data_IF_796983001098
#
_entry.id   IF_796983001098
#
_cell.length_a   1.000
_cell.length_b   1.000
_cell.length_c   1.000
_cell.angle_alpha   90.00
_cell.angle_beta   90.00
_cell.angle_gamma   90.00
#
_symmetry.space_group_name_H-M   'P 1'
#
loop_
_entity.id
_entity.type
_entity.pdbx_description
1 polymer ?
#
# COMPACT_ATOMS: atom_id res chain seq x y z
N UNK A 1 -19.96 3.88 16.13
CA UNK A 1 -20.14 3.49 15.97
C UNK A 1 -20.08 3.02 15.88
N UNK A 2 -19.24 3.09 15.73
CA UNK A 2 -19.42 2.30 15.91
C UNK A 2 -18.46 2.02 15.10
N UNK A 3 -18.28 2.14 14.94
CA UNK A 3 -17.45 1.12 15.13
C UNK A 3 -16.77 1.41 13.64
N UNK A 4 -17.06 2.45 13.19
CA UNK A 4 -16.36 2.84 11.76
C UNK A 4 -14.77 3.19 11.74
N UNK A 5 -14.13 1.95 11.82
CA UNK A 5 -13.06 1.85 11.47
C UNK A 5 -12.41 2.48 10.32
N UNK A 6 -11.82 3.07 9.92
CA UNK A 6 -11.39 3.28 8.11
C UNK A 6 -10.68 1.73 7.83
N UNK A 7 -11.16 1.41 6.73
CA UNK A 7 -10.56 0.24 6.61
C UNK A 7 -9.28 0.30 5.86
N UNK A 8 -9.59 1.62 4.70
CA UNK A 8 -8.36 2.01 4.06
C UNK A 8 -7.65 3.64 4.33
N UNK A 9 -6.37 3.11 4.05
CA UNK A 9 -5.66 3.88 3.79
C UNK A 9 -5.06 4.79 2.70
N UNK A 10 -4.74 5.69 2.25
CA UNK A 10 -4.33 6.75 1.42
C UNK A 10 -2.86 5.86 1.15
N UNK A 11 -2.44 6.02 0.05
CA UNK A 11 -1.46 6.23 -0.86
C UNK A 11 0.02 6.45 0.22
N UNK A 12 -0.42 7.71 0.04
CA UNK A 12 0.69 8.49 1.02
C UNK A 12 0.83 7.85 2.36
N UNK A 13 -0.68 7.65 3.26
CA UNK A 13 -0.10 7.26 4.58
C UNK A 13 0.13 5.92 4.77
N UNK A 14 0.07 5.01 3.44
CA UNK A 14 0.34 3.50 3.47
C UNK A 14 1.67 3.70 3.68
N UNK A 15 2.85 4.30 2.72
CA UNK A 15 4.09 4.93 2.13
C UNK A 15 4.67 5.14 3.49
N UNK A 16 3.96 5.84 4.28
CA UNK A 16 4.60 6.27 5.82
C UNK A 16 4.12 4.95 7.03
N UNK A 17 3.14 4.56 6.39
CA UNK A 17 3.23 3.38 7.75
C UNK A 17 4.26 2.13 7.63
N UNK A 18 4.31 1.85 6.08
CA UNK A 18 5.44 0.85 5.47
C UNK A 18 6.99 1.07 5.36
N UNK A 19 7.05 2.90 5.75
CA UNK A 19 8.46 3.49 6.11
C UNK A 19 9.35 3.11 4.55
N UNK A 20 8.47 3.19 3.16
CA UNK A 20 9.20 3.21 2.24
C UNK A 20 8.19 4.17 1.40
N UNK A 21 8.90 5.05 0.37
CA UNK A 21 9.10 6.02 -0.86
C UNK A 21 7.28 5.30 -1.51
N UNK A 22 6.82 6.73 -1.57
CA UNK A 22 5.56 6.50 -2.32
C UNK A 22 5.81 5.59 -3.56
N UNK A 23 6.79 6.04 -4.20
CA UNK A 23 7.06 5.76 -5.97
C UNK A 23 6.64 4.12 -5.46
N UNK A 24 7.82 3.53 -4.74
CA UNK A 24 7.62 2.35 -4.39
C UNK A 24 6.64 1.72 -4.05
N UNK A 25 5.90 2.18 -3.13
CA UNK A 25 5.02 1.70 -3.12
C UNK A 25 4.05 1.51 -4.15
N UNK A 26 3.77 2.72 -5.25
CA UNK A 26 3.06 2.52 -6.42
C UNK A 26 3.72 1.24 -7.12
N UNK A 27 5.07 0.88 -7.57
CA UNK A 27 5.60 0.14 -8.19
C UNK A 27 4.96 -1.03 -7.77
N UNK A 28 5.18 -1.62 -6.05
CA UNK A 28 4.64 -2.80 -5.45
C UNK A 28 2.94 -3.07 -5.75
N UNK A 29 2.01 -1.76 -5.51
CA UNK A 29 1.12 -2.15 -5.86
C UNK A 29 0.76 -2.43 -7.23
N UNK A 30 0.99 -2.01 -8.03
CA UNK A 30 1.42 -2.33 -9.77
C UNK A 30 1.81 -3.44 -10.02
N UNK A 31 2.71 -3.78 -9.61
CA UNK A 31 3.18 -5.31 -9.70
C UNK A 31 2.46 -6.14 -8.95
N UNK A 32 1.78 -6.16 -7.78
CA UNK A 32 1.20 -7.52 -6.85
C UNK A 32 0.09 -6.87 -7.46
N UNK A 33 -0.65 -6.24 -7.76
CA UNK A 33 -1.89 -5.91 -7.95
C UNK A 33 -3.14 -5.82 -6.93
N UNK A 34 -2.44 -5.16 -5.74
CA UNK A 34 -2.71 -4.99 -5.17
C UNK A 34 -3.24 -3.42 -4.61
N UNK A 35 -4.33 -3.07 -3.52
CA UNK A 35 -4.83 -1.80 -3.72
C UNK A 35 -5.76 -1.56 -4.26
N UNK A 36 -6.46 -0.26 -4.17
CA UNK A 36 -7.48 -0.02 -5.15
C UNK A 36 -7.89 1.46 -5.29
N UNK A 37 -8.10 1.67 -6.56
CA UNK A 37 -7.71 3.09 -7.12
C UNK A 37 -9.18 3.41 -7.72
N UNK A 38 -9.50 4.81 -7.23
CA UNK A 38 -10.47 5.38 -7.60
C UNK A 38 -10.24 6.28 -8.00
N UNK A 39 -11.17 6.57 -9.03
CA UNK A 39 -10.81 7.84 -10.08
C UNK A 39 -11.86 9.13 -9.78
N UNK A 40 -11.74 10.55 -8.74
CA UNK A 40 -12.64 11.33 -8.79
C UNK A 40 -12.14 12.55 -9.38
N UNK A 41 -13.28 13.20 -10.82
CA UNK A 41 -12.96 14.26 -11.55
C UNK A 41 -11.74 13.53 -12.40
N UNK A 42 -10.19 14.17 -11.85
CA UNK A 42 -9.23 14.80 -12.61
C UNK A 42 -8.25 13.60 -11.67
N UNK A 43 -8.70 13.32 -10.48
CA UNK A 43 -7.50 13.01 -9.63
C UNK A 43 -8.19 11.51 -9.73
N UNK A 44 -6.95 11.04 -9.51
CA UNK A 44 -6.77 9.54 -9.33
C UNK A 44 -6.30 9.46 -7.94
N UNK A 45 -6.70 8.19 -6.93
CA UNK A 45 -6.40 8.04 -5.56
C UNK A 45 -6.52 6.65 -5.27
N UNK A 46 -5.60 6.17 -4.83
CA UNK A 46 -5.31 4.73 -4.64
C UNK A 46 -5.29 4.23 -2.79
N UNK A 47 -5.91 3.38 -2.62
CA UNK A 47 -6.38 3.10 -1.42
C UNK A 47 -6.09 1.82 -1.00
N UNK A 48 -5.40 1.40 0.50
CA UNK A 48 -5.02 0.19 0.34
C UNK A 48 -5.70 -0.70 2.24
N UNK A 49 -6.17 -1.49 2.02
CA UNK A 49 -6.85 -2.02 3.33
C UNK A 49 -5.40 -2.64 4.01
N UNK A 50 -5.56 -2.36 5.55
CA UNK A 50 -4.87 -2.79 6.09
C UNK A 50 -3.72 -4.29 5.75
N UNK A 51 -4.86 -5.17 5.39
CA UNK A 51 -4.92 -6.50 5.04
C UNK A 51 -3.33 -6.38 3.51
N UNK A 52 -3.93 -5.81 2.93
CA UNK A 52 -2.90 -5.33 1.69
C UNK A 52 -1.59 -4.90 2.04
N UNK A 53 -1.38 -3.78 3.35
CA UNK A 53 -0.63 -3.06 3.68
C UNK A 53 0.32 -4.17 4.36
N UNK A 54 -0.27 -5.22 4.75
CA UNK A 54 1.03 -6.59 5.09
C UNK A 54 0.98 -7.20 4.29
N UNK A 55 0.15 -7.70 3.43
CA UNK A 55 1.38 -8.35 2.08
C UNK A 55 1.87 -7.98 1.88
N UNK A 56 1.93 -6.33 1.32
CA UNK A 56 2.89 -5.56 0.84
C UNK A 56 4.26 -5.68 1.76
N UNK A 57 4.09 -5.28 2.83
CA UNK A 57 5.20 -5.61 3.98
C UNK A 57 5.87 -6.70 3.40
N UNK A 58 5.12 -7.99 3.72
CA UNK A 58 6.09 -9.17 3.46
C UNK A 58 7.04 -9.35 1.96
N UNK A 59 5.56 -8.59 1.12
CA UNK A 59 6.73 -8.75 -0.09
C UNK A 59 8.05 -8.28 -0.48
N UNK A 60 8.15 -6.75 1.25
CA UNK A 60 8.97 -6.29 0.62
C UNK A 60 10.51 -6.68 1.38
N UNK A 61 9.43 -7.34 2.50
CA UNK A 61 10.81 -8.01 3.53
C UNK A 61 11.33 -8.92 2.60
N UNK A 62 10.74 -10.01 1.70
CA UNK A 62 11.14 -10.64 1.27
C UNK A 62 12.47 -10.12 0.00
N UNK A 63 12.29 -8.99 -0.49
CA UNK A 63 12.73 -8.56 -1.28
C UNK A 63 14.21 -8.23 -0.75
N UNK A 64 13.77 -8.11 0.39
CA UNK A 64 15.34 -7.22 1.24
C UNK A 64 15.96 -8.82 1.62
N UNK A 65 15.35 -9.58 2.45
CA UNK A 65 16.18 -10.48 2.86
C UNK A 65 16.91 -11.18 1.75
N UNK A 66 16.40 -11.35 0.57
CA UNK A 66 17.10 -11.47 -0.66
C UNK A 66 18.33 -11.09 -0.87
N UNK A 67 18.45 -10.06 -0.09
CA UNK A 67 19.48 -8.92 -0.57
C UNK A 67 20.44 -9.36 0.23
N UNK A 68 20.29 -9.53 1.25
CA UNK A 68 20.78 -10.47 2.71
C UNK A 68 21.61 -11.29 2.51
N UNK A 69 21.16 -11.69 1.92
CA UNK A 69 21.86 -13.37 1.32
C UNK A 69 22.48 -13.43 0.34
#
# INVERSE_FOLDING_TARGET
MNGEVPRYVTQERAALLLGIPEDELGRISSESELGHTERAGDQEETFFTYEELRQICLLSTHGSMRATY
#
